data_IF_988448075733
#
_entry.id   IF_988448075733
#
_cell.length_a   1.000
_cell.length_b   1.000
_cell.length_c   1.000
_cell.angle_alpha   90.00
_cell.angle_beta   90.00
_cell.angle_gamma   90.00
#
_symmetry.space_group_name_H-M   'P 1'
#
loop_
_entity.id
_entity.type
_entity.pdbx_description
1 polymer ?
#
# COMPACT_ATOMS: atom_id res chain seq x y z
N UNK A 1 3.81 16.16 -13.23
CA UNK A 1 2.69 16.35 -14.21
C UNK A 1 2.26 17.84 -13.47
N UNK A 2 1.19 17.89 -12.14
CA UNK A 2 1.03 19.31 -11.55
C UNK A 2 1.83 20.53 -11.83
N UNK A 3 2.80 20.45 -11.52
CA UNK A 3 3.96 21.36 -11.52
C UNK A 3 4.79 22.10 -12.68
N UNK A 4 4.58 20.98 -14.05
CA UNK A 4 4.64 21.43 -15.37
C UNK A 4 3.25 22.07 -15.98
N UNK A 5 2.11 22.17 -15.27
CA UNK A 5 1.05 22.88 -15.62
C UNK A 5 0.59 23.56 -14.87
N UNK A 6 1.21 24.12 -14.39
CA UNK A 6 1.30 25.25 -13.62
C UNK A 6 0.34 25.52 -12.48
N UNK A 7 -0.25 24.26 -11.89
CA UNK A 7 -1.63 24.08 -10.98
C UNK A 7 -1.23 24.53 -9.25
N UNK A 8 0.57 23.59 -9.32
CA UNK A 8 1.09 23.76 -8.18
C UNK A 8 1.91 24.59 -7.78
N UNK A 9 1.95 25.04 -6.48
CA UNK A 9 3.21 26.39 -5.97
C UNK A 9 4.44 25.29 -5.78
N UNK A 10 5.92 25.91 -6.68
CA UNK A 10 6.70 25.64 -6.25
C UNK A 10 7.56 25.35 -5.03
N UNK A 11 7.33 26.01 -4.15
CA UNK A 11 7.79 25.24 -2.59
C UNK A 11 6.79 24.61 -2.09
N UNK A 12 5.53 24.27 -2.16
CA UNK A 12 4.69 23.02 -1.87
C UNK A 12 5.42 21.59 -3.09
N UNK A 13 5.87 21.97 -4.50
CA UNK A 13 6.55 20.79 -4.89
C UNK A 13 7.92 20.80 -4.54
N UNK A 14 8.43 21.77 -3.83
CA UNK A 14 10.13 21.17 -3.63
C UNK A 14 10.18 20.32 -1.84
N UNK A 15 8.69 20.95 -1.49
CA UNK A 15 8.64 20.34 -0.10
C UNK A 15 8.14 18.64 -0.20
N UNK A 16 7.02 18.45 -1.31
CA UNK A 16 7.11 17.33 -1.82
C UNK A 16 8.17 16.28 -1.92
N UNK A 17 8.91 17.01 -3.04
CA UNK A 17 9.93 16.17 -3.71
C UNK A 17 10.74 15.89 -2.76
N UNK A 18 11.14 16.44 -1.09
CA UNK A 18 12.12 16.54 -0.53
C UNK A 18 11.58 15.48 0.53
N UNK A 19 10.34 15.62 0.95
CA UNK A 19 9.17 14.67 2.08
C UNK A 19 9.49 13.13 1.30
N UNK A 20 9.59 12.71 -0.25
CA UNK A 20 9.42 11.70 -0.65
C UNK A 20 10.84 11.27 -0.56
N UNK A 21 11.78 12.06 -1.12
CA UNK A 21 13.31 11.83 -1.10
C UNK A 21 13.58 10.94 0.45
N UNK A 22 13.36 11.56 1.48
CA UNK A 22 13.64 11.35 3.10
C UNK A 22 12.75 10.50 3.41
N UNK A 23 11.32 9.79 2.79
CA UNK A 23 10.57 8.63 2.91
C UNK A 23 11.41 7.33 2.38
N UNK A 24 11.78 7.94 1.21
CA UNK A 24 12.78 6.61 0.40
C UNK A 24 14.03 5.97 1.35
N UNK A 25 14.87 7.65 1.78
CA UNK A 25 16.04 7.35 2.23
C UNK A 25 15.74 6.23 3.74
N UNK A 26 14.81 7.31 4.36
CA UNK A 26 14.71 6.57 5.77
C UNK A 26 14.24 4.48 5.43
N UNK A 27 13.37 4.52 4.62
CA UNK A 27 13.15 3.11 3.99
C UNK A 27 13.74 2.13 3.99
N UNK A 28 14.75 2.85 2.81
CA UNK A 28 16.53 1.82 2.63
C UNK A 28 17.21 1.60 4.06
N UNK A 29 17.14 2.75 4.40
CA UNK A 29 17.90 2.54 6.17
C UNK A 29 17.28 1.69 6.60
N UNK A 30 16.28 1.31 7.06
CA UNK A 30 15.90 0.72 7.72
C UNK A 30 14.96 -0.78 7.66
N UNK A 31 15.41 -0.93 5.68
CA UNK A 31 15.51 -2.29 5.47
C UNK A 31 16.54 -3.54 5.65
N UNK A 32 17.73 -1.49 5.30
CA UNK A 32 19.24 -2.52 5.56
C UNK A 32 19.47 -3.14 7.10
N UNK A 33 19.29 -2.27 8.06
CA UNK A 33 19.04 -2.53 9.46
C UNK A 33 18.68 -3.61 9.42
N UNK A 34 17.51 -4.37 9.46
CA UNK A 34 16.49 -5.62 9.42
C UNK A 34 17.37 -6.52 8.66
N UNK A 35 17.64 -6.07 7.60
CA UNK A 35 18.76 -7.53 7.03
C UNK A 35 20.10 -7.78 7.70
N UNK A 36 20.71 -6.63 8.69
CA UNK A 36 21.83 -6.98 9.00
C UNK A 36 21.64 -7.13 10.28
N UNK A 37 21.11 -6.67 11.27
CA UNK A 37 20.80 -6.49 12.41
C UNK A 37 19.94 -7.68 13.24
N UNK A 38 19.05 -8.20 12.61
CA UNK A 38 18.15 -9.55 13.03
C UNK A 38 17.18 -9.52 14.08
N UNK A 39 17.05 -7.89 14.77
CA UNK A 39 16.38 -7.99 16.44
C UNK A 39 15.30 -8.15 16.13
N UNK A 40 14.39 -8.82 15.01
CA UNK A 40 13.03 -9.02 15.05
C UNK A 40 11.98 -7.78 14.53
N UNK A 41 12.75 -6.66 13.95
CA UNK A 41 12.04 -5.85 13.18
C UNK A 41 11.49 -6.40 11.89
N UNK A 42 10.59 -5.93 11.65
CA UNK A 42 9.84 -6.52 10.34
C UNK A 42 9.63 -5.07 9.74
N UNK A 43 10.55 -4.43 8.52
CA UNK A 43 9.62 -4.07 7.74
C UNK A 43 9.03 -3.99 6.06
N UNK A 44 7.17 -3.28 6.18
CA UNK A 44 6.36 -3.68 4.99
C UNK A 44 6.35 -2.89 4.44
N UNK A 45 5.92 -2.63 3.12
CA UNK A 45 5.31 -1.82 2.51
C UNK A 45 3.93 -2.14 2.02
N UNK A 46 3.08 -1.30 2.50
CA UNK A 46 1.71 -1.46 1.84
C UNK A 46 1.20 -0.76 1.12
N UNK A 47 0.36 -0.69 0.05
CA UNK A 47 -0.11 -0.86 -1.22
C UNK A 47 -1.34 -0.95 -1.61
N UNK A 48 -2.37 0.16 -1.77
CA UNK A 48 -3.75 -0.23 -2.27
C UNK A 48 -3.53 -0.20 -4.16
N UNK A 49 -3.42 -1.27 -4.35
CA UNK A 49 -3.76 -1.04 -5.80
C UNK A 49 -5.39 -0.93 -6.32
N UNK A 50 -5.28 0.39 -7.54
CA UNK A 50 -6.33 0.70 -7.73
C UNK A 50 -7.93 -0.20 -8.15
N UNK A 51 -8.79 -0.09 -7.76
CA UNK A 51 -10.18 -0.75 -8.28
C UNK A 51 -10.08 -1.26 -9.24
N UNK A 52 -10.75 -2.78 -9.20
CA UNK A 52 -10.72 -3.36 -10.18
C UNK A 52 -12.54 -4.11 -10.12
N UNK A 53 -12.40 -3.68 -12.01
CA UNK A 53 -13.81 -4.32 -11.80
C UNK A 53 -13.87 -5.92 -12.44
N UNK A 54 -14.75 -6.58 -11.87
CA UNK A 54 -15.29 -7.62 -12.22
C UNK A 54 -16.73 -8.57 -12.58
N UNK A 55 -16.74 -9.58 -13.67
CA UNK A 55 -15.72 -9.90 -14.50
C UNK A 55 -15.06 -9.15 -15.75
N UNK A 56 -13.71 -9.60 -15.68
CA UNK A 56 -12.99 -8.92 -16.91
C UNK A 56 -13.48 -9.18 -18.18
N UNK A 57 -14.56 -8.36 -18.76
CA UNK A 57 -15.52 -8.55 -20.38
C UNK A 57 -14.97 -7.04 -20.89
N UNK A 58 -14.93 -7.55 -22.18
CA UNK A 58 -14.98 -6.25 -23.19
C UNK A 58 -15.93 -5.43 -23.43
N UNK A 59 -15.72 -4.18 -23.31
CA UNK A 59 -16.63 -2.99 -22.91
C UNK A 59 -18.32 -3.46 -23.81
N UNK A 60 -18.16 -3.92 -24.92
CA UNK A 60 -19.39 -4.35 -25.72
C UNK A 60 -20.35 -4.98 -24.95
N UNK A 61 -20.38 -5.76 -24.09
CA UNK A 61 -21.09 -6.53 -24.06
C UNK A 61 -21.13 -6.08 -22.05
N UNK A 62 -20.73 -5.24 -21.59
CA UNK A 62 -21.53 -4.60 -20.35
C UNK A 62 -21.83 -3.74 -20.30
N UNK A 63 -21.94 -2.99 -21.45
CA UNK A 63 -22.60 -1.70 -21.01
C UNK A 63 -23.95 -1.50 -20.05
N UNK A 64 -25.15 -2.95 -19.88
CA UNK A 64 -25.75 -3.34 -19.86
C UNK A 64 -25.87 -4.20 -18.04
N UNK A 65 -24.77 -4.34 -18.10
CA UNK A 65 -24.50 -4.85 -16.85
C UNK A 65 -23.38 -4.38 -15.74
N UNK A 66 -24.26 -4.70 -14.32
CA UNK A 66 -23.16 -4.04 -13.39
C UNK A 66 -21.94 -4.60 -13.28
N UNK A 67 -20.97 -4.38 -12.98
CA UNK A 67 -19.71 -4.10 -12.69
C UNK A 67 -19.45 -4.28 -11.17
N UNK A 68 -18.94 -5.40 -10.35
CA UNK A 68 -18.03 -5.66 -9.21
C UNK A 68 -17.37 -4.95 -8.99
N UNK A 69 -17.26 -4.03 -7.91
CA UNK A 69 -15.86 -3.71 -7.65
C UNK A 69 -14.67 -4.03 -6.43
N UNK A 70 -14.26 -4.52 -6.86
CA UNK A 70 -13.21 -5.64 -6.30
C UNK A 70 -12.05 -4.49 -5.89
N UNK A 71 -11.80 -4.98 -4.33
CA UNK A 71 -10.44 -3.77 -3.60
C UNK A 71 -9.04 -4.87 -3.68
N UNK A 72 -8.16 -4.55 -3.69
CA UNK A 72 -6.99 -5.19 -3.32
C UNK A 72 -5.90 -4.54 -2.69
N UNK A 73 -5.78 -5.15 -1.24
CA UNK A 73 -4.56 -4.03 -0.28
C UNK A 73 -3.59 -5.17 -0.38
N UNK A 74 -2.42 -4.65 -0.64
CA UNK A 74 -0.82 -5.74 -0.06
C UNK A 74 -0.27 -5.05 0.25
N UNK A 75 0.57 -6.18 1.63
CA UNK A 75 1.32 -6.01 2.32
C UNK A 75 2.71 -6.80 1.84
N UNK A 76 3.74 -6.22 1.57
CA UNK A 76 4.76 -6.78 1.49
C UNK A 76 5.85 -6.60 2.32
N UNK A 77 6.55 -7.48 2.63
CA UNK A 77 7.75 -7.19 3.52
C UNK A 77 8.86 -7.36 2.52
N UNK A 78 9.57 -6.18 3.15
CA UNK A 78 10.95 -5.76 2.19
C UNK A 78 12.04 -6.87 2.35
N UNK A 79 12.18 -7.49 3.34
CA UNK A 79 13.22 -8.24 3.70
C UNK A 79 13.14 -9.75 3.35
N UNK A 80 12.32 -10.53 3.62
CA UNK A 80 11.96 -11.86 3.40
C UNK A 80 10.99 -11.69 2.29
N UNK A 81 10.71 -11.02 1.32
CA UNK A 81 10.02 -10.84 0.20
C UNK A 81 8.79 -11.33 0.55
N UNK A 82 8.23 -11.91 1.42
CA UNK A 82 6.85 -12.23 1.30
C UNK A 82 5.98 -11.07 1.25
N UNK A 83 4.46 -11.30 0.46
CA UNK A 83 3.09 -10.74 0.39
C UNK A 83 2.59 -11.22 0.49
N UNK A 84 1.06 -10.38 0.92
CA UNK A 84 0.23 -10.86 1.28
C UNK A 84 -0.49 -9.97 0.38
N UNK A 85 -1.75 -10.45 -0.26
CA UNK A 85 -2.99 -9.47 -0.94
C UNK A 85 -4.18 -9.78 -0.36
N UNK A 86 -4.44 -8.79 0.55
CA UNK A 86 -6.30 -8.91 1.01
C UNK A 86 -6.84 -8.52 -0.11
N UNK A 87 -8.24 -9.20 -0.83
CA UNK A 87 -9.10 -8.93 -1.82
C UNK A 87 -10.41 -9.17 -0.89
N UNK A 88 -11.16 -8.40 -1.29
CA UNK A 88 -12.64 -8.30 -0.75
C UNK A 88 -13.48 -7.42 -2.42
N UNK A 89 -14.91 -7.80 -1.83
CA UNK A 89 -15.72 -6.69 -2.89
C UNK A 89 -16.48 -5.81 -2.29
N UNK A 90 -17.08 -4.70 -2.92
CA UNK A 90 -18.16 -3.69 -2.47
C UNK A 90 -18.90 -4.32 -1.40
N UNK A 91 -19.70 -5.41 -1.30
CA UNK A 91 -20.53 -5.49 -0.59
C UNK A 91 -20.03 -6.58 0.91
N UNK A 92 -18.59 -6.54 1.24
CA UNK A 92 -18.06 -7.25 1.77
C UNK A 92 -17.39 -6.28 3.00
N UNK A 93 -16.50 -5.29 2.28
CA UNK A 93 -16.17 -4.14 2.78
C UNK A 93 -16.10 -2.58 2.27
N UNK A 94 -15.75 -1.73 2.69
CA UNK A 94 -15.36 -0.30 1.72
C UNK A 94 -14.20 -0.03 1.98
N UNK A 95 -13.67 1.23 1.20
CA UNK A 95 -12.48 1.93 1.47
C UNK A 95 -12.18 2.80 2.71
N UNK A 96 -12.61 2.23 3.74
CA UNK A 96 -12.62 3.05 5.18
C UNK A 96 -11.79 2.53 5.61
N UNK A 97 -11.08 3.27 6.85
CA UNK A 97 -9.73 3.05 7.77
C UNK A 97 -10.33 1.70 8.50
N UNK A 98 -11.62 1.16 8.88
CA UNK A 98 -11.52 0.34 9.21
C UNK A 98 -11.18 -1.32 8.52
N UNK A 99 -11.70 -1.09 7.40
CA UNK A 99 -10.94 -2.61 6.28
C UNK A 99 -9.41 -2.50 5.95
N UNK A 100 -9.27 -1.31 6.52
CA UNK A 100 -7.23 -1.13 6.01
C UNK A 100 -7.10 -1.83 7.54
N UNK A 101 -7.36 -1.30 8.63
CA UNK A 101 -7.02 -1.25 10.02
C UNK A 101 -7.23 -2.64 10.40
N UNK A 102 -7.93 -3.91 10.04
CA UNK A 102 -8.23 -5.08 10.32
C UNK A 102 -7.42 -5.96 9.40
N UNK A 103 -7.20 -5.36 8.30
CA UNK A 103 -6.11 -6.17 7.47
C UNK A 103 -5.01 -5.78 8.17
N UNK A 104 -4.24 -4.94 8.83
CA UNK A 104 -2.65 -4.74 9.44
C UNK A 104 -2.92 -5.57 10.67
N UNK A 105 -3.90 -5.27 11.20
CA UNK A 105 -4.11 -6.05 12.96
C UNK A 105 -3.88 -7.77 12.45
N UNK A 106 -4.48 -8.38 11.37
CA UNK A 106 -4.58 -9.44 10.51
C UNK A 106 -3.15 -10.13 10.39
N UNK A 107 -2.33 -8.94 9.54
CA UNK A 107 -1.33 -9.17 9.20
C UNK A 107 -0.16 -9.35 10.30
N UNK A 108 -0.29 -8.40 11.25
CA UNK A 108 0.64 -8.24 12.39
C UNK A 108 0.56 -9.39 13.28
N UNK A 109 -0.87 -9.97 13.21
CA UNK A 109 -1.07 -10.87 14.58
C UNK A 109 -0.61 -12.41 13.70
N UNK A 110 -0.32 -12.41 12.41
CA UNK A 110 0.73 -13.23 11.58
C UNK A 110 1.87 -13.79 11.99
N UNK A 111 2.83 -12.25 12.15
CA UNK A 111 4.13 -12.23 12.56
C UNK A 111 4.41 -12.31 13.95
N UNK A 112 4.07 -13.48 14.70
CA UNK A 112 4.14 -13.69 16.14
C UNK A 112 5.83 -13.98 16.36
N UNK A 113 6.37 -12.80 16.47
CA UNK A 113 7.62 -13.04 16.84
C UNK A 113 8.46 -11.47 16.58
N UNK A 114 7.88 -10.67 15.68
CA UNK A 114 8.29 -8.81 15.48
C UNK A 114 8.38 -8.63 16.83
N UNK A 115 9.36 -7.87 17.13
CA UNK A 115 9.53 -6.98 18.45
C UNK A 115 8.98 -5.67 17.93
N UNK A 116 8.91 -5.31 16.36
CA UNK A 116 9.23 -3.78 15.79
C UNK A 116 8.41 -4.19 14.96
N UNK A 117 7.53 -3.36 14.03
CA UNK A 117 6.78 -3.36 12.77
C UNK A 117 6.74 -2.09 12.12
N UNK A 118 7.62 -1.98 10.87
CA UNK A 118 7.28 -0.38 10.59
C UNK A 118 6.85 -0.56 9.32
N UNK A 119 5.48 0.39 8.81
CA UNK A 119 4.92 -0.26 7.63
C UNK A 119 5.00 1.36 7.15
N UNK A 120 5.01 1.27 5.77
CA UNK A 120 5.48 2.29 4.81
C UNK A 120 4.29 2.19 3.99
N UNK A 121 3.65 3.51 3.43
CA UNK A 121 2.71 3.47 2.59
C UNK A 121 2.91 4.89 1.72
N UNK A 122 2.68 4.96 0.81
CA UNK A 122 2.77 6.07 -0.76
C UNK A 122 1.87 6.93 -0.79
N UNK A 123 0.10 6.55 -0.23
CA UNK A 123 -0.70 6.91 -0.20
C UNK A 123 -0.88 8.49 0.55
#
# INVERSE_FOLDING_TARGET
MGFETGNVDKEFWTTHMNDKRRAKEEKAKDKKKEAQERNGTVVICMDLQGVLLAPSINALSTYFKTKLAVKNFTMYNMVTKDGVCYVWHEAEGGLTSNEFTSCIIDHSSSLSGANKIILYSDG
#
